data_IF_285595608991
#
_entry.id   IF_285595608991
#
_cell.length_a   1.000
_cell.length_b   1.000
_cell.length_c   1.000
_cell.angle_alpha   90.00
_cell.angle_beta   90.00
_cell.angle_gamma   90.00
#
_symmetry.space_group_name_H-M   'P 1'
#
loop_
_entity.id
_entity.type
_entity.pdbx_description
1 polymer ?
#
# COMPACT_ATOMS: atom_id res chain seq x y z
N UNK A 1 -21.73 21.98 -6.03
CA UNK A 1 -21.54 21.50 -6.38
C UNK A 1 -21.43 20.50 -6.35
N UNK A 2 -21.79 20.07 -6.54
CA UNK A 2 -21.25 19.71 -6.42
C UNK A 2 -20.69 18.53 -6.25
N UNK A 3 -20.63 18.62 -6.00
CA UNK A 3 -19.67 17.92 -6.36
C UNK A 3 -19.79 17.13 -5.71
N UNK A 4 -20.17 16.83 -5.00
CA UNK A 4 -20.19 16.17 -4.87
C UNK A 4 -20.81 14.90 -5.44
N UNK A 5 -20.17 14.20 -5.16
CA UNK A 5 -20.78 13.76 -5.78
C UNK A 5 -20.82 12.40 -5.20
N UNK A 6 -21.07 11.81 -4.54
CA UNK A 6 -21.83 10.40 -3.76
C UNK A 6 -21.00 9.60 -4.63
N UNK A 7 -19.84 9.58 -4.54
CA UNK A 7 -19.35 8.47 -4.43
C UNK A 7 -18.54 7.96 -3.30
N UNK A 8 -18.95 6.91 -2.71
CA UNK A 8 -18.06 7.05 -0.79
C UNK A 8 -17.05 6.74 -1.03
N UNK A 9 -16.36 7.35 -0.24
CA UNK A 9 -15.27 7.41 0.37
C UNK A 9 -14.50 6.37 1.41
N UNK A 10 -13.13 5.86 1.45
CA UNK A 10 -13.47 4.50 1.99
C UNK A 10 -13.24 5.54 3.67
N UNK A 11 -13.38 4.16 4.25
CA UNK A 11 -13.74 4.79 5.56
C UNK A 11 -12.26 5.23 6.50
N UNK A 12 -11.99 5.70 7.11
CA UNK A 12 -10.10 5.82 7.79
C UNK A 12 -10.44 4.55 8.57
N UNK A 13 -10.66 3.67 8.50
CA UNK A 13 -10.77 2.60 9.35
C UNK A 13 -9.65 1.19 9.61
N UNK A 14 -8.91 0.86 10.71
CA UNK A 14 -7.76 0.16 11.09
C UNK A 14 -7.96 -0.83 10.79
N UNK A 15 -6.62 -1.86 9.71
CA UNK A 15 -6.94 -3.03 9.37
C UNK A 15 -7.46 -3.70 10.41
N UNK A 16 -8.68 -4.58 9.87
CA UNK A 16 -8.92 -5.67 10.50
C UNK A 16 -9.95 -5.20 11.66
N UNK A 17 -10.35 -3.69 11.49
CA UNK A 17 -12.00 -3.14 12.52
C UNK A 17 -13.35 -4.03 11.70
N UNK A 18 -14.16 -3.74 12.05
CA UNK A 18 -15.46 -4.63 12.02
C UNK A 18 -16.12 -4.35 10.57
N UNK A 19 -16.52 -4.87 9.58
CA UNK A 19 -16.79 -4.75 8.31
C UNK A 19 -18.32 -4.86 8.20
N UNK A 20 -19.11 -5.42 8.82
CA UNK A 20 -20.61 -5.92 8.87
C UNK A 20 -21.45 -4.38 8.78
N UNK A 21 -21.36 -3.33 9.12
CA UNK A 21 -21.75 -2.04 9.14
C UNK A 21 -22.07 -1.28 7.76
N UNK A 22 -20.62 -2.18 7.14
CA UNK A 22 -20.49 -1.33 5.65
C UNK A 22 -21.38 -1.51 4.72
N UNK A 23 -21.90 -0.92 4.14
CA UNK A 23 -22.71 -0.89 2.45
C UNK A 23 -21.67 -1.76 1.63
N UNK A 24 -22.14 -2.25 0.70
CA UNK A 24 -21.43 -2.80 -0.73
C UNK A 24 -20.62 -1.48 -0.88
N UNK A 25 -21.15 -0.35 -1.23
CA UNK A 25 -20.41 0.47 -1.77
C UNK A 25 -19.27 1.06 -0.92
N UNK A 26 -19.29 0.63 0.25
CA UNK A 26 -18.44 1.44 1.02
C UNK A 26 -16.97 0.11 0.82
N UNK A 27 -18.04 -1.43 1.43
CA UNK A 27 -17.05 -1.81 0.59
C UNK A 27 -15.81 -2.12 -0.48
N UNK A 28 -16.46 -1.76 -1.20
CA UNK A 28 -15.62 -1.96 -2.38
C UNK A 28 -14.74 -0.69 -2.36
N UNK A 29 -14.88 0.72 -1.94
CA UNK A 29 -13.88 1.63 -1.69
C UNK A 29 -12.90 0.76 -1.02
N UNK A 30 -13.54 0.37 0.25
CA UNK A 30 -11.96 -0.28 1.26
C UNK A 30 -11.25 -1.11 0.26
N UNK A 31 -12.14 -1.96 -0.79
CA UNK A 31 -10.95 -3.05 -1.22
C UNK A 31 -10.49 -1.95 -2.17
N UNK A 32 -10.82 -1.18 -2.86
CA UNK A 32 -9.62 -0.42 -3.42
C UNK A 32 -8.43 0.28 -2.98
N UNK A 33 -8.71 0.93 -2.01
CA UNK A 33 -8.58 2.07 -1.12
C UNK A 33 -7.09 0.55 -0.50
N UNK A 34 -7.49 -0.76 -0.05
CA UNK A 34 -6.25 -1.30 0.58
C UNK A 34 -5.23 -1.79 -0.93
N UNK A 35 -6.08 -1.82 -2.20
CA UNK A 35 -5.13 -2.35 -3.13
C UNK A 35 -4.17 -1.07 -3.31
N UNK A 36 -4.30 -0.13 -3.30
CA UNK A 36 -3.41 1.42 -3.11
C UNK A 36 -2.63 0.80 -2.62
N UNK A 37 -2.86 0.72 -1.10
CA UNK A 37 -2.10 0.66 -0.38
C UNK A 37 -0.97 -0.36 -0.20
N UNK A 38 -1.57 -1.58 -0.85
CA UNK A 38 -0.70 -2.54 -1.05
C UNK A 38 0.35 -2.41 -2.04
N UNK A 39 -0.28 -1.73 -3.37
CA UNK A 39 1.05 -1.32 -4.07
C UNK A 39 1.84 -0.30 -3.48
N UNK A 40 1.25 0.87 -2.63
CA UNK A 40 2.55 1.87 -2.26
C UNK A 40 3.12 1.08 -1.27
N UNK A 41 2.85 -0.19 -0.40
CA UNK A 41 3.51 -0.99 0.14
C UNK A 41 5.29 -1.47 -0.14
N UNK A 42 4.38 -1.93 -1.11
CA UNK A 42 5.58 -2.90 -2.26
C UNK A 42 6.38 -2.34 -2.94
N UNK A 43 6.60 -1.23 -3.57
CA UNK A 43 7.06 -0.28 -3.67
C UNK A 43 7.82 0.28 -2.93
N UNK A 44 7.74 0.43 -1.82
CA UNK A 44 8.76 0.90 -0.90
C UNK A 44 9.60 -0.19 -0.24
N UNK A 45 8.97 -1.55 -0.12
CA UNK A 45 9.63 -3.12 0.09
C UNK A 45 11.10 -2.60 -0.90
N UNK A 46 10.21 -2.89 -2.11
CA UNK A 46 11.20 -3.19 -3.54
C UNK A 46 12.31 -2.44 -3.54
N UNK A 47 12.05 -0.49 -2.90
CA UNK A 47 13.32 0.34 -3.05
C UNK A 47 14.14 0.02 -2.07
N UNK A 48 13.59 -0.51 -0.58
CA UNK A 48 14.49 -0.93 0.81
C UNK A 48 15.42 -2.49 0.30
N UNK A 49 14.78 -3.28 -0.54
CA UNK A 49 15.53 -4.29 -0.97
C UNK A 49 16.13 -4.17 -2.32
N UNK A 50 16.39 -3.18 -2.62
CA UNK A 50 17.35 -2.91 -3.51
C UNK A 50 18.40 -2.21 -3.57
N UNK A 51 18.12 -1.22 -2.23
CA UNK A 51 19.13 -0.74 -1.53
C UNK A 51 20.10 -1.03 -0.74
N UNK A 52 19.38 -2.25 -0.20
CA UNK A 52 20.02 -3.44 0.92
C UNK A 52 21.28 -4.25 0.17
N UNK A 53 20.68 -4.60 -1.69
CA UNK A 53 21.04 -5.33 -2.38
C UNK A 53 22.48 -4.73 -2.76
N UNK A 54 22.11 -3.75 -3.31
CA UNK A 54 23.38 -2.54 -3.54
C UNK A 54 24.73 -2.22 -2.61
N UNK A 55 23.94 -1.95 -1.66
CA UNK A 55 24.44 -1.72 -0.20
C UNK A 55 25.95 -2.98 0.19
N UNK A 56 25.15 -4.36 0.55
CA UNK A 56 25.48 -5.65 0.00
C UNK A 56 26.63 -6.19 -0.99
N UNK A 57 26.08 -5.54 -2.69
CA UNK A 57 27.16 -6.05 -3.51
C UNK A 57 28.00 -4.88 -2.92
N UNK A 58 28.37 -4.21 -2.79
CA UNK A 58 29.64 -2.71 -2.32
C UNK A 58 29.89 -3.18 -1.50
N UNK A 59 29.61 -3.38 -0.36
CA UNK A 59 30.60 -4.12 0.72
C UNK A 59 31.10 -5.24 0.44
N UNK A 60 30.61 -6.60 -0.53
CA UNK A 60 31.08 -7.76 -0.87
C UNK A 60 32.47 -7.49 -1.91
N UNK A 61 31.97 -6.72 -2.59
CA UNK A 61 32.61 -6.54 -3.62
C UNK A 61 34.22 -6.52 -3.82
N UNK A 62 34.95 -7.10 -3.77
CA UNK A 62 35.24 -7.13 -4.18
C UNK A 62 36.27 -7.70 -3.84
N UNK A 63 36.45 -8.10 -3.55
CA UNK A 63 37.09 -8.48 -3.63
C UNK A 63 37.69 -9.37 -4.23
N UNK A 64 37.95 -9.56 -4.77
CA UNK A 64 37.95 -10.02 -5.43
C UNK A 64 38.74 -10.13 -5.82
N UNK A 65 39.09 -10.03 -5.70
CA UNK A 65 39.21 -10.63 -6.27
C UNK A 65 39.37 -10.22 -6.58
#
# INVERSE_FOLDING_TARGET
MIEDEPRPKPKDLPLGAPLDTLSEAELEARIAALRDEIGRVERVLESKKASRAAATSFFRAPSAR
#
